data_IF_898654129320
#
_entry.id   IF_898654129320
#
_cell.length_a   1.000
_cell.length_b   1.000
_cell.length_c   1.000
_cell.angle_alpha   90.00
_cell.angle_beta   90.00
_cell.angle_gamma   90.00
#
_symmetry.space_group_name_H-M   'P 1'
#
loop_
_entity.id
_entity.type
_entity.pdbx_description
1 polymer ?
#
# COMPACT_ATOMS: atom_id res chain seq x y z
N UNK A 1 2.34 22.51 -21.58
CA UNK A 1 2.36 23.81 -22.31
C UNK A 1 1.29 25.06 -21.54
N UNK A 2 1.71 26.17 -21.73
CA UNK A 2 0.30 26.91 -20.73
C UNK A 2 -0.89 27.44 -21.64
N UNK A 3 -0.84 26.85 -23.08
CA UNK A 3 -2.53 26.96 -23.59
C UNK A 3 -2.70 25.43 -24.10
N UNK A 4 -2.54 24.13 -23.58
CA UNK A 4 -2.71 23.16 -23.83
C UNK A 4 -1.97 22.03 -24.91
N UNK A 5 -1.46 22.80 -25.87
CA UNK A 5 -1.53 22.60 -27.24
C UNK A 5 0.12 21.25 -27.16
N UNK A 6 0.76 21.41 -26.18
CA UNK A 6 1.57 20.37 -26.26
C UNK A 6 2.15 19.32 -25.59
N UNK A 7 2.12 17.79 -25.64
CA UNK A 7 1.95 16.79 -24.64
C UNK A 7 3.41 16.25 -24.46
N UNK A 8 4.39 16.53 -23.91
CA UNK A 8 5.58 16.16 -23.06
C UNK A 8 5.70 14.69 -22.57
N UNK A 9 5.55 13.63 -23.23
CA UNK A 9 5.81 12.32 -22.18
C UNK A 9 7.55 11.64 -22.41
N UNK A 10 7.60 11.93 -21.01
CA UNK A 10 8.75 11.49 -20.67
C UNK A 10 9.71 11.87 -19.47
N UNK A 11 10.58 10.84 -18.92
CA UNK A 11 11.25 11.55 -17.66
C UNK A 11 12.42 12.31 -18.07
N UNK A 12 12.39 13.53 -17.10
CA UNK A 12 13.68 14.84 -17.00
C UNK A 12 14.55 13.82 -15.97
N UNK A 13 15.60 13.37 -16.74
CA UNK A 13 16.77 13.05 -16.11
C UNK A 13 17.78 14.18 -15.56
N UNK A 14 18.30 14.50 -14.72
CA UNK A 14 19.37 15.31 -13.90
C UNK A 14 20.67 14.39 -14.62
N UNK A 15 21.88 14.42 -15.48
CA UNK A 15 22.96 13.58 -15.74
C UNK A 15 24.09 14.25 -14.98
N UNK A 16 23.60 15.24 -14.47
CA UNK A 16 25.02 15.64 -13.55
C UNK A 16 24.94 15.25 -12.29
N UNK A 17 23.72 14.78 -11.58
CA UNK A 17 23.50 14.72 -10.19
C UNK A 17 23.40 13.12 -10.61
N UNK A 18 23.08 12.67 -12.13
CA UNK A 18 22.27 11.27 -12.19
C UNK A 18 20.65 11.00 -11.51
N UNK A 19 20.00 11.96 -11.34
CA UNK A 19 18.42 11.91 -10.56
C UNK A 19 17.42 11.78 -11.40
N UNK A 20 16.27 11.46 -11.63
CA UNK A 20 15.33 11.36 -12.28
C UNK A 20 14.06 12.30 -11.44
N UNK A 21 14.38 13.81 -12.02
CA UNK A 21 13.68 15.07 -11.52
C UNK A 21 11.79 14.44 -11.37
N UNK A 22 11.44 13.78 -12.48
CA UNK A 22 10.03 13.29 -12.47
C UNK A 22 9.57 12.11 -11.90
N UNK A 23 10.55 11.41 -10.99
CA UNK A 23 9.87 10.72 -10.26
C UNK A 23 10.49 10.97 -8.56
N UNK A 24 11.09 11.86 -8.89
CA UNK A 24 11.52 12.64 -6.97
C UNK A 24 10.37 13.35 -7.24
N UNK A 25 9.43 14.05 -8.31
CA UNK A 25 8.09 15.05 -7.99
C UNK A 25 7.23 14.20 -7.48
N UNK A 26 7.48 13.16 -8.32
CA UNK A 26 6.27 12.34 -8.22
C UNK A 26 5.77 11.74 -6.84
N UNK A 27 7.39 10.89 -6.36
CA UNK A 27 7.74 10.29 -4.96
C UNK A 27 7.06 11.29 -4.08
N UNK A 28 7.40 13.08 -3.74
CA UNK A 28 7.26 13.50 -3.62
C UNK A 28 5.66 14.21 -2.70
N UNK A 29 5.05 13.78 -4.36
CA UNK A 29 3.00 14.24 -4.01
C UNK A 29 2.73 12.60 -3.56
N UNK A 30 3.29 11.46 -4.01
CA UNK A 30 2.75 10.17 -2.91
C UNK A 30 2.76 10.34 -1.75
N UNK A 31 4.39 10.59 -1.49
CA UNK A 31 4.37 11.07 0.42
C UNK A 31 2.80 11.69 0.38
N UNK A 32 3.14 13.39 0.47
CA UNK A 32 1.97 13.99 1.08
C UNK A 32 0.34 13.15 0.70
N UNK A 33 0.28 12.44 -0.35
CA UNK A 33 -1.23 11.75 -0.43
C UNK A 33 -1.20 10.59 0.76
N UNK A 34 -0.15 9.92 1.08
CA UNK A 34 0.21 8.98 1.90
C UNK A 34 -0.21 9.97 3.52
N UNK A 35 0.69 10.80 3.69
CA UNK A 35 0.97 11.34 5.08
C UNK A 35 -0.26 11.98 5.38
N UNK A 36 -1.41 12.66 4.24
CA UNK A 36 -2.36 13.58 4.41
C UNK A 36 -3.81 12.51 4.81
N UNK A 37 -3.44 11.13 4.74
CA UNK A 37 -4.51 10.37 4.96
C UNK A 37 -4.83 10.07 6.25
N UNK A 38 -5.81 9.60 7.02
CA UNK A 38 -6.16 9.62 8.32
C UNK A 38 -5.60 7.70 8.58
N UNK A 39 -4.75 7.78 9.12
CA UNK A 39 -3.97 6.55 9.57
C UNK A 39 -5.14 5.61 10.79
N UNK A 40 -6.12 5.87 10.73
CA UNK A 40 -7.85 5.19 11.39
C UNK A 40 -8.31 4.77 10.29
N UNK A 41 -8.22 4.87 9.01
CA UNK A 41 -8.63 4.63 8.01
C UNK A 41 -7.43 3.63 7.50
N UNK A 42 -6.54 3.22 7.68
CA UNK A 42 -5.60 1.59 7.74
C UNK A 42 -6.01 0.46 8.63
N UNK A 43 -5.72 -0.65 8.32
CA UNK A 43 -4.85 -1.60 9.13
C UNK A 43 -3.99 -1.48 9.11
N UNK A 44 -3.68 -1.15 10.83
CA UNK A 44 -2.02 -1.25 11.33
C UNK A 44 -1.50 -2.53 11.68
N UNK A 45 -0.58 -2.80 11.31
CA UNK A 45 0.50 -4.06 11.83
C UNK A 45 1.70 -3.32 12.66
N UNK A 46 1.84 -2.94 13.89
CA UNK A 46 2.59 -2.12 14.64
C UNK A 46 3.95 -2.69 14.60
N UNK A 47 5.59 -2.16 14.32
CA UNK A 47 6.49 -2.56 14.80
C UNK A 47 6.37 -3.31 16.18
N UNK A 48 7.31 -4.52 16.51
CA UNK A 48 8.03 -4.68 17.52
C UNK A 48 8.75 -3.87 18.10
N UNK A 49 8.16 -3.28 19.56
CA UNK A 49 9.27 -2.48 20.39
C UNK A 49 9.54 -0.91 19.01
N UNK A 50 10.30 -0.10 19.19
CA UNK A 50 10.86 1.36 18.69
C UNK A 50 10.18 1.43 17.12
N UNK A 51 9.06 1.70 16.25
CA UNK A 51 9.03 1.60 14.63
C UNK A 51 10.48 2.90 14.44
N UNK A 52 11.12 1.52 13.34
CA UNK A 52 12.47 2.21 12.50
C UNK A 52 11.99 2.47 11.03
N UNK A 53 11.03 2.28 10.78
CA UNK A 53 10.48 2.28 9.49
C UNK A 53 8.85 2.39 9.12
N UNK A 54 7.83 3.18 8.71
CA UNK A 54 6.48 2.95 8.43
C UNK A 54 6.40 2.60 6.46
N UNK A 55 5.91 1.43 6.37
CA UNK A 55 5.14 1.37 4.85
C UNK A 55 3.87 1.44 4.99
N UNK A 56 3.07 2.03 3.77
CA UNK A 56 1.77 1.97 3.41
C UNK A 56 1.89 0.75 2.24
N UNK A 57 1.17 -0.04 2.45
CA UNK A 57 0.48 -1.25 0.74
C UNK A 57 -1.02 -1.23 0.55
N UNK A 58 -0.54 -1.04 -0.28
CA UNK A 58 -2.40 -1.29 -1.54
C UNK A 58 -2.07 -2.93 -1.29
N UNK A 59 -3.50 -3.79 -0.83
CA UNK A 59 -3.42 -4.98 -1.05
C UNK A 59 -5.05 -5.28 -1.36
N UNK A 60 -5.42 -6.81 -1.56
CA UNK A 60 -6.14 -7.22 -2.28
C UNK A 60 -6.15 -8.74 -1.21
N UNK A 61 -7.74 -8.52 -1.09
CA UNK A 61 -7.70 -10.27 0.22
C UNK A 61 -7.82 -11.48 -0.44
N UNK A 62 -7.97 -10.97 -2.30
CA UNK A 62 -7.99 -11.85 -3.05
C UNK A 62 -6.15 -12.70 -3.73
N UNK A 63 -5.67 -11.71 -3.64
CA UNK A 63 -4.05 -11.53 -4.47
C UNK A 63 -3.38 -12.71 -3.59
N UNK A 64 -3.00 -13.48 -4.60
CA UNK A 64 -1.76 -14.51 -3.59
C UNK A 64 -0.74 -13.86 -3.37
N UNK A 65 -0.30 -12.73 -3.94
CA UNK A 65 1.28 -12.42 -3.52
C UNK A 65 0.95 -11.56 -2.35
N UNK A 66 -0.38 -11.00 -2.19
CA UNK A 66 -1.04 -10.19 -1.12
C UNK A 66 -1.05 -11.45 0.18
N UNK A 67 -1.10 -12.51 0.00
CA UNK A 67 -1.00 -13.71 1.05
C UNK A 67 0.21 -13.79 1.52
N UNK A 68 0.87 -14.16 0.73
CA UNK A 68 2.57 -14.49 0.68
C UNK A 68 2.86 -13.25 1.66
N UNK A 69 3.13 -11.70 0.74
CA UNK A 69 3.26 -10.95 1.72
C UNK A 69 2.96 -10.53 3.66
N UNK A 70 1.79 -11.24 3.21
CA UNK A 70 1.06 -11.22 4.74
C UNK A 70 1.84 -11.73 5.86
N UNK A 71 2.04 -13.38 5.02
CA UNK A 71 2.53 -14.33 6.10
C UNK A 71 4.37 -13.52 6.54
N UNK A 72 4.98 -12.48 6.08
CA UNK A 72 5.74 -12.03 6.36
C UNK A 72 6.17 -11.06 7.59
N UNK A 73 4.54 -10.19 7.42
CA UNK A 73 4.52 -9.02 8.27
C UNK A 73 5.06 -9.44 9.81
N UNK A 74 4.92 -10.22 10.23
CA UNK A 74 5.45 -10.44 11.35
C UNK A 74 6.90 -10.60 11.68
N UNK A 75 7.58 -11.01 10.64
CA UNK A 75 9.27 -10.39 10.58
C UNK A 75 9.26 -8.85 9.90
N UNK A 76 8.71 -8.32 9.61
CA UNK A 76 8.56 -7.11 9.37
C UNK A 76 8.90 -6.33 10.45
N UNK A 77 7.44 -6.43 11.23
CA UNK A 77 7.38 -5.91 12.48
C UNK A 77 8.20 -6.28 13.64
N UNK A 78 9.05 -7.50 13.76
CA UNK A 78 10.16 -7.65 14.94
C UNK A 78 11.44 -6.63 14.21
N UNK A 79 11.76 -6.65 13.09
CA UNK A 79 12.61 -5.97 12.30
C UNK A 79 12.40 -4.50 12.18
N UNK A 80 11.63 -3.81 13.27
CA UNK A 80 10.82 -2.58 13.66
C UNK A 80 10.11 -2.39 13.05
N UNK A 81 10.09 -3.02 11.82
CA UNK A 81 8.73 -1.58 10.48
C UNK A 81 6.93 -2.18 10.80
N UNK A 82 6.51 -1.09 10.89
CA UNK A 82 5.17 -0.77 10.51
C UNK A 82 4.77 -0.88 9.22
N UNK A 83 3.65 -1.97 9.02
CA UNK A 83 3.10 -2.15 8.01
C UNK A 83 1.79 -1.56 8.39
N UNK A 84 1.04 -1.02 7.22
CA UNK A 84 0.11 -0.46 7.02
C UNK A 84 -0.93 -0.51 5.80
N UNK A 85 -2.10 -1.24 6.00
CA UNK A 85 -2.73 -1.28 4.56
C UNK A 85 -3.93 -0.34 4.50
N UNK A 86 -3.81 -0.70 3.21
CA UNK A 86 -5.28 -0.19 2.53
C UNK A 86 -5.58 -0.85 1.49
N UNK A 87 -7.01 -1.05 1.49
CA UNK A 87 -7.83 -2.02 0.34
C UNK A 87 -7.83 -1.59 -0.93
N UNK A 88 -7.12 -2.21 -1.60
CA UNK A 88 -7.03 -2.37 -3.34
C UNK A 88 -7.77 -3.79 -4.04
N UNK A 89 -9.14 -3.73 -3.85
CA UNK A 89 -9.70 -4.94 -4.74
C UNK A 89 -9.15 -4.48 -6.17
N UNK A 90 -8.65 -5.37 -6.74
CA UNK A 90 -8.48 -5.05 -8.42
C UNK A 90 -9.53 -5.44 -9.01
N UNK A 91 -10.01 -6.07 -9.01
CA UNK A 91 -11.63 -6.10 -9.80
C UNK A 91 -12.52 -4.78 -9.52
N UNK A 92 -12.21 -4.01 -8.63
CA UNK A 92 -13.11 -2.68 -8.83
C UNK A 92 -14.35 -2.92 -7.42
N UNK A 93 -14.77 -1.65 -7.84
CA UNK A 93 -16.20 -1.64 -6.60
C UNK A 93 -17.29 -2.47 -6.71
N UNK A 94 -18.04 -2.99 -6.21
CA UNK A 94 -19.18 -4.07 -6.31
C UNK A 94 -18.82 -5.32 -6.47
N UNK A 95 -17.19 -5.90 -6.96
CA UNK A 95 -16.71 -7.01 -7.10
C UNK A 95 -16.89 -7.74 -5.54
N UNK A 96 -16.48 -9.32 -5.71
CA UNK A 96 -16.83 -9.47 -4.80
C UNK A 96 -15.92 -9.78 -3.68
N UNK A 97 -14.25 -9.31 -4.10
CA UNK A 97 -13.50 -9.16 -3.74
C UNK A 97 -13.65 -8.10 -2.55
N UNK A 98 -14.21 -6.49 -3.60
CA UNK A 98 -14.62 -5.26 -2.82
C UNK A 98 -14.93 -5.84 -1.79
N UNK A 99 -16.43 -6.69 -2.00
CA UNK A 99 -17.45 -7.03 -0.53
C UNK A 99 -16.58 -7.65 0.34
N UNK A 100 -15.39 -8.53 0.25
CA UNK A 100 -15.32 -9.05 0.87
C UNK A 100 -13.86 -8.59 1.73
N UNK A 101 -13.19 -7.41 0.67
CA UNK A 101 -12.71 -6.03 1.96
C UNK A 101 -13.43 -5.33 2.61
N UNK A 102 -14.92 -5.09 2.40
CA UNK A 102 -15.75 -4.29 3.30
C UNK A 102 -16.59 -5.24 4.21
N UNK A 103 -16.39 -6.55 4.60
CA UNK A 103 -16.20 -7.97 5.58
C UNK A 103 -15.28 -7.47 6.59
N UNK A 104 -13.99 -7.39 5.97
CA UNK A 104 -12.93 -7.55 6.77
C UNK A 104 -12.32 -6.01 7.20
N UNK A 105 -13.13 -5.16 6.70
CA UNK A 105 -13.19 -3.59 7.42
C UNK A 105 -13.54 -3.91 8.43
N UNK A 106 -14.56 -3.97 8.63
CA UNK A 106 -16.55 -4.11 9.71
C UNK A 106 -16.44 -5.12 10.46
N UNK A 107 -14.91 -5.95 10.61
CA UNK A 107 -14.78 -7.07 11.18
C UNK A 107 -14.10 -6.27 12.99
N UNK A 108 -14.85 -6.99 13.76
CA UNK A 108 -14.37 -6.49 15.30
C UNK A 108 -12.93 -6.73 15.28
N UNK A 109 -12.24 -7.59 14.64
CA UNK A 109 -10.73 -7.69 14.71
C UNK A 109 -10.62 -7.61 13.46
N UNK A 110 -10.09 -6.47 13.16
CA UNK A 110 -9.64 -6.59 11.21
C UNK A 110 -8.61 -7.35 10.96
N UNK A 111 -7.44 -7.09 11.92
CA UNK A 111 -6.28 -7.51 11.68
C UNK A 111 -6.30 -9.26 11.43
N UNK A 112 -7.01 -10.01 12.41
CA UNK A 112 -7.44 -11.38 12.23
C UNK A 112 -8.49 -11.89 10.80
N UNK A 113 -9.11 -10.72 10.73
CA UNK A 113 -10.02 -11.20 9.67
C UNK A 113 -9.53 -10.93 7.94
N UNK A 114 -8.22 -9.99 8.37
CA UNK A 114 -7.31 -9.66 6.57
C UNK A 114 -6.71 -11.26 6.86
N UNK A 115 -6.01 -11.55 8.19
CA UNK A 115 -5.25 -12.97 7.55
C UNK A 115 -6.10 -14.01 7.09
N UNK A 116 -7.58 -14.18 7.94
CA UNK A 116 -7.84 -15.41 7.71
C UNK A 116 -8.99 -15.28 6.16
N UNK A 117 -8.99 -14.15 5.55
CA UNK A 117 -9.39 -13.71 4.19
C UNK A 117 -8.05 -14.14 3.18
N UNK A 118 -7.11 -13.42 3.39
CA UNK A 118 -5.95 -14.12 2.87
C UNK A 118 -5.63 -15.52 2.98
N UNK A 119 -5.56 -16.60 3.66
CA UNK A 119 -6.02 -17.71 3.78
C UNK A 119 -6.60 -18.80 2.93
N UNK A 120 -8.07 -18.10 2.39
CA UNK A 120 -8.88 -18.50 1.71
C UNK A 120 -9.78 -18.89 2.55
N UNK A 121 -9.86 -18.32 4.00
CA UNK A 121 -10.85 -18.39 4.82
C UNK A 121 -12.13 -17.75 4.58
N UNK A 122 -13.26 -18.55 5.16
CA UNK A 122 -14.76 -17.98 4.77
C UNK A 122 -15.16 -16.59 5.75
N UNK A 123 -15.40 -15.62 5.28
CA UNK A 123 -14.92 -14.29 6.59
C UNK A 123 -17.16 -14.29 6.44
N UNK A 124 -17.52 -13.82 7.40
CA UNK A 124 -19.05 -13.30 7.26
C UNK A 124 -19.85 -12.23 6.88
N UNK A 125 -20.42 -12.23 5.82
CA UNK A 125 -20.92 -10.89 5.18
C UNK A 125 -21.14 -9.81 6.10
N UNK A 126 -20.20 -8.76 6.47
CA UNK A 126 -20.94 -7.49 7.32
C UNK A 126 -20.86 -6.26 6.43
N UNK A 127 -21.31 -5.48 6.84
CA UNK A 127 -21.39 -3.80 6.32
C UNK A 127 -21.53 -2.95 7.30
N UNK A 128 -20.55 -1.72 7.25
CA UNK A 128 -20.59 -0.52 8.03
C UNK A 128 -20.21 0.55 7.00
N UNK A 129 -20.11 1.95 8.02
CA UNK A 129 -19.32 3.02 7.66
C UNK A 129 -18.34 2.36 7.23
N UNK A 130 -17.21 2.83 6.06
CA UNK A 130 -16.10 1.90 5.95
C UNK A 130 -14.88 3.03 4.15
N UNK A 131 -13.91 2.93 4.61
CA UNK A 131 -13.28 3.61 3.72
C UNK A 131 -13.14 2.49 2.00
N UNK A 132 -13.48 1.30 2.28
CA UNK A 132 -13.02 0.84 1.33
C UNK A 132 -12.71 1.73 -0.09
N UNK A 133 -13.94 2.09 -0.91
CA UNK A 133 -13.98 3.04 -1.43
C UNK A 133 -13.08 3.91 -1.51
N UNK A 134 -13.00 4.92 -0.29
CA UNK A 134 -12.06 6.12 -0.79
C UNK A 134 -10.22 5.42 -0.88
N UNK A 135 -10.45 4.53 0.17
CA UNK A 135 -8.53 3.37 -0.34
C UNK A 135 -8.24 3.48 -1.83
N UNK A 136 -9.46 2.59 -2.42
CA UNK A 136 -9.53 2.37 -3.56
C UNK A 136 -9.07 3.40 -4.57
N UNK A 137 -9.81 4.74 -4.63
CA UNK A 137 -9.74 5.98 -5.14
C UNK A 137 -7.88 6.40 -4.83
N UNK A 138 -7.94 6.16 -3.61
CA UNK A 138 -6.76 7.03 -3.36
C UNK A 138 -5.38 6.46 -4.32
N UNK A 139 -5.76 4.76 -4.13
CA UNK A 139 -4.85 3.95 -5.07
C UNK A 139 -4.56 4.30 -6.91
N UNK A 140 -5.79 4.66 -7.12
CA UNK A 140 -6.19 4.83 -8.85
C UNK A 140 -5.26 6.10 -8.47
N UNK A 141 -5.12 7.11 -8.19
CA UNK A 141 -4.41 8.97 -7.44
C UNK A 141 -3.02 8.42 -7.30
N UNK A 142 -2.82 7.32 -6.74
CA UNK A 142 -1.54 7.37 -6.68
C UNK A 142 -0.98 6.66 -7.84
N UNK A 143 -1.50 6.35 -8.62
CA UNK A 143 -0.98 5.56 -9.89
C UNK A 143 -0.82 3.64 -9.41
N UNK A 144 -1.50 2.84 -8.63
CA UNK A 144 -1.39 1.97 -8.27
C UNK A 144 -2.03 0.92 -9.56
N UNK A 145 -1.19 0.11 -9.84
CA UNK A 145 -1.76 -1.08 -11.06
C UNK A 145 -2.19 -2.59 -11.14
N UNK A 146 -1.70 -2.84 -9.46
CA UNK A 146 -1.65 -3.70 -8.98
C UNK A 146 -1.33 -4.05 -7.30
N UNK A 147 -1.36 -5.39 -7.11
CA UNK A 147 -1.17 -5.64 -5.71
C UNK A 147 -0.28 -6.75 -4.92
N UNK A 148 0.64 -7.07 -4.09
CA UNK A 148 0.70 -5.66 -3.43
C UNK A 148 1.65 -4.41 -4.43
N UNK A 149 1.41 -3.08 -3.35
CA UNK A 149 2.13 -2.36 -3.72
C UNK A 149 2.22 -1.52 -2.70
N UNK A 150 3.63 -1.09 -2.38
CA UNK A 150 4.34 -0.63 -1.23
C UNK A 150 4.42 0.73 -1.53
N UNK A 151 4.63 1.37 -0.76
CA UNK A 151 5.11 3.14 -0.54
C UNK A 151 5.73 2.85 0.53
N UNK A 152 7.05 3.40 0.13
CA UNK A 152 7.22 3.94 0.99
C UNK A 152 7.41 5.20 1.86
N UNK A 153 8.22 5.37 2.88
CA UNK A 153 7.97 6.72 3.94
C UNK A 153 8.78 8.00 3.10
N UNK A 154 9.67 7.74 1.91
CA UNK A 154 9.59 9.03 1.08
C UNK A 154 9.01 9.04 -0.05
N UNK A 155 7.70 8.16 -0.09
CA UNK A 155 6.87 8.26 -1.05
C UNK A 155 7.03 7.52 -2.66
N UNK A 156 8.26 6.64 -2.56
CA UNK A 156 8.63 5.81 -3.65
C UNK A 156 7.60 4.52 -3.54
N UNK A 157 7.40 4.41 -5.22
CA UNK A 157 6.26 3.05 -4.90
C UNK A 157 7.18 2.15 -5.42
N UNK A 158 7.10 0.48 -5.01
CA UNK A 158 7.87 -0.33 -5.26
C UNK A 158 6.54 -1.42 -5.51
N UNK A 159 6.18 -1.31 -6.67
CA UNK A 159 4.98 -2.36 -7.20
C UNK A 159 5.64 -3.78 -6.95
N UNK A 160 4.45 -4.93 -6.56
CA UNK A 160 4.89 -6.10 -6.12
C UNK A 160 5.23 -6.99 -4.99
N UNK A 161 5.47 -8.05 -5.09
CA UNK A 161 5.94 -8.59 -3.79
C UNK A 161 7.62 -8.71 -3.61
N UNK A 162 8.12 -7.81 -2.35
CA UNK A 162 9.42 -8.08 -2.52
C UNK A 162 9.30 -8.81 -0.99
N UNK A 163 9.82 -9.64 -0.89
CA UNK A 163 10.50 -10.78 0.67
C UNK A 163 10.84 -9.64 1.44
N UNK A 164 10.71 -9.92 2.70
CA UNK A 164 11.00 -8.96 3.75
C UNK A 164 12.25 -8.39 4.14
N UNK A 165 13.70 -9.75 3.87
CA UNK A 165 14.16 -9.99 4.28
C UNK A 165 15.43 -8.70 3.17
N UNK A 166 14.50 -9.19 1.88
CA UNK A 166 15.34 -7.59 0.86
C UNK A 166 14.73 -6.31 1.21
N UNK A 167 13.42 -6.21 1.82
CA UNK A 167 12.81 -4.83 2.03
C UNK A 167 13.77 -4.51 3.22
N UNK A 168 13.96 -5.02 4.32
CA UNK A 168 13.97 -4.40 5.28
C UNK A 168 16.09 -3.99 4.97
N UNK A 169 16.31 -5.19 4.23
CA UNK A 169 18.20 -4.45 3.71
C UNK A 169 17.47 -3.03 2.83
N UNK A 170 16.63 -3.13 1.95
CA UNK A 170 16.56 -1.62 1.13
C UNK A 170 16.19 -0.54 2.23
N UNK A 171 15.19 -0.37 2.96
CA UNK A 171 14.63 0.26 3.76
C UNK A 171 15.88 1.32 4.86
N UNK A 172 16.70 -0.13 5.39
CA UNK A 172 17.86 0.12 6.42
C UNK A 172 19.14 0.79 5.50
N UNK A 173 19.04 0.82 4.03
CA UNK A 173 20.33 1.23 2.90
C UNK A 173 19.74 2.82 2.31
N UNK A 174 18.39 3.20 3.15
CA UNK A 174 17.67 4.54 2.88
C UNK A 174 17.88 5.40 4.16
N UNK A 175 18.05 5.15 4.77
CA UNK A 175 18.53 5.36 6.30
C UNK A 175 20.05 6.50 6.33
#
# INVERSE_FOLDING_TARGET
SQDGRYIVDGSIIDLEDKINLTEKTKNKLTQQLIKGYDEKKMIVFPAEGKTRHTITVFTDVDCPYCAMFHKEVPKLNNAGITVRYLMYPRAGPGSPTFIKSVSVWCADDQKKAIGMAKEGGVLEAKTCDNPVLEQFKLGQQIGVTGTPTLILENGKILPGYLPASQLIKLLDNQG
#
